data_IF_890022570745
#
_entry.id   IF_890022570745
#
_cell.length_a   1.000
_cell.length_b   1.000
_cell.length_c   1.000
_cell.angle_alpha   90.00
_cell.angle_beta   90.00
_cell.angle_gamma   90.00
#
_symmetry.space_group_name_H-M   'P 1'
#
loop_
_entity.id
_entity.type
_entity.pdbx_description
1 polymer ?
#
# COMPACT_ATOMS: atom_id res chain seq x y z
N UNK A 1 11.42 45.06 -57.58
CA UNK A 1 11.22 44.17 -56.36
C UNK A 1 10.99 42.80 -57.09
N UNK A 2 10.76 41.27 -57.00
CA UNK A 2 10.66 40.33 -57.12
C UNK A 2 9.15 39.75 -56.23
N UNK A 3 8.56 39.17 -56.96
CA UNK A 3 7.19 38.55 -56.39
C UNK A 3 7.91 37.44 -55.78
N UNK A 4 7.79 37.66 -54.11
CA UNK A 4 7.82 36.51 -53.05
C UNK A 4 6.41 35.54 -53.77
N UNK A 5 6.61 34.20 -54.63
CA UNK A 5 5.64 33.37 -53.75
C UNK A 5 5.51 33.37 -53.14
N UNK A 6 4.15 33.59 -51.93
CA UNK A 6 4.03 32.65 -50.81
C UNK A 6 3.41 31.14 -51.09
N UNK A 7 4.47 30.82 -50.86
CA UNK A 7 4.08 28.91 -51.00
C UNK A 7 3.03 28.72 -49.24
N UNK A 8 1.85 29.21 -49.70
CA UNK A 8 0.81 28.88 -48.77
C UNK A 8 0.58 27.41 -48.35
N UNK A 9 1.36 26.88 -46.96
CA UNK A 9 1.45 25.59 -46.98
C UNK A 9 -0.39 24.95 -46.85
N UNK A 10 -0.74 24.69 -48.41
CA UNK A 10 -2.02 24.11 -47.99
C UNK A 10 -1.76 23.14 -47.38
N UNK A 11 -2.34 22.82 -46.26
CA UNK A 11 -3.03 21.95 -44.95
C UNK A 11 -3.35 20.92 -46.02
N UNK A 12 -2.91 19.66 -46.07
CA UNK A 12 -3.77 18.24 -47.05
C UNK A 12 -5.17 18.23 -45.91
N UNK A 13 -6.14 18.18 -46.76
CA UNK A 13 -7.59 17.80 -46.44
C UNK A 13 -7.38 16.72 -45.33
N UNK A 14 -6.06 15.86 -45.08
CA UNK A 14 -5.78 14.75 -44.44
C UNK A 14 -5.57 15.08 -42.61
N UNK A 15 -4.90 16.76 -43.08
CA UNK A 15 -4.90 17.49 -41.92
C UNK A 15 -5.94 17.57 -40.66
N UNK A 16 -6.98 17.36 -41.56
CA UNK A 16 -8.50 18.04 -41.11
C UNK A 16 -9.00 16.72 -40.51
N UNK A 17 -8.27 15.58 -40.79
CA UNK A 17 -9.22 14.38 -40.02
C UNK A 17 -8.67 14.18 -38.64
N UNK A 18 -10.14 13.81 -38.07
CA UNK A 18 -9.96 13.67 -36.56
C UNK A 18 -8.41 13.01 -35.72
N UNK A 19 -7.88 11.98 -37.07
CA UNK A 19 -7.38 10.81 -37.42
C UNK A 19 -6.37 10.92 -38.35
N UNK A 20 -5.45 11.68 -38.87
CA UNK A 20 -4.46 11.55 -39.89
C UNK A 20 -4.19 10.52 -40.74
N UNK A 21 -4.17 9.21 -39.85
CA UNK A 21 -4.27 7.92 -40.30
C UNK A 21 -5.30 6.78 -41.10
N UNK A 22 -5.95 7.56 -40.50
CA UNK A 22 -7.69 6.86 -40.93
C UNK A 22 -7.92 7.56 -42.10
N UNK A 23 -7.98 7.44 -42.85
CA UNK A 23 -8.68 7.85 -43.86
C UNK A 23 -9.86 7.68 -44.57
N UNK A 24 -10.39 6.69 -44.26
CA UNK A 24 -11.76 6.21 -44.72
C UNK A 24 -12.51 5.50 -43.69
N UNK A 25 -13.79 5.59 -43.79
CA UNK A 25 -14.56 5.43 -42.72
C UNK A 25 -14.64 3.90 -42.63
N UNK A 26 -14.32 3.69 -41.36
CA UNK A 26 -13.76 1.71 -41.19
C UNK A 26 -15.11 1.61 -39.65
N UNK A 27 -15.40 2.33 -39.36
CA UNK A 27 -16.65 2.22 -38.17
C UNK A 27 -16.19 2.70 -36.91
N UNK A 28 -14.67 3.03 -37.08
CA UNK A 28 -14.09 3.95 -35.55
C UNK A 28 -14.90 4.95 -34.93
N UNK A 29 -14.82 4.84 -33.58
CA UNK A 29 -15.35 5.83 -33.00
C UNK A 29 -14.75 7.12 -32.50
N UNK A 30 -15.36 8.32 -32.29
CA UNK A 30 -14.68 9.44 -32.18
C UNK A 30 -13.54 9.09 -31.11
N UNK A 31 -14.31 8.43 -30.02
CA UNK A 31 -13.66 7.94 -28.52
C UNK A 31 -13.69 6.47 -28.35
N UNK A 32 -13.03 5.58 -27.71
CA UNK A 32 -13.41 4.46 -27.37
C UNK A 32 -13.37 3.17 -28.42
N UNK A 33 -13.84 2.05 -28.01
CA UNK A 33 -14.06 0.99 -28.94
C UNK A 33 -15.41 0.93 -29.22
N UNK A 34 -16.16 0.80 -28.01
CA UNK A 34 -17.96 0.38 -28.21
C UNK A 34 -18.69 1.49 -27.12
N UNK A 35 -19.37 2.05 -27.74
CA UNK A 35 -20.94 2.90 -27.14
C UNK A 35 -21.08 2.38 -26.09
N UNK A 36 -21.79 1.00 -26.14
CA UNK A 36 -22.58 0.30 -25.26
C UNK A 36 -21.93 -0.64 -24.20
N UNK A 37 -22.32 -1.04 -23.28
CA UNK A 37 -22.00 -2.02 -22.31
C UNK A 37 -23.03 -2.00 -21.14
N UNK A 38 -22.57 -2.70 -20.18
CA UNK A 38 -23.28 -2.62 -18.72
C UNK A 38 -22.93 -1.32 -18.28
N UNK A 39 -24.61 -1.31 -17.43
CA UNK A 39 -24.76 0.00 -16.60
C UNK A 39 -24.88 0.03 -15.36
N UNK A 40 -24.90 -1.38 -14.48
CA UNK A 40 -24.78 -1.75 -13.31
C UNK A 40 -23.52 -1.82 -12.71
N UNK A 41 -23.03 -1.10 -12.82
CA UNK A 41 -21.57 -1.12 -11.93
C UNK A 41 -22.37 -0.28 -10.50
N UNK A 42 -21.02 -0.56 -9.97
CA UNK A 42 -20.90 0.68 -8.51
C UNK A 42 -20.64 1.78 -8.63
N UNK A 43 -21.44 2.69 -8.48
CA UNK A 43 -21.36 4.07 -8.70
C UNK A 43 -19.69 4.37 -7.78
N UNK A 44 -18.91 5.47 -8.49
CA UNK A 44 -17.57 5.78 -8.18
C UNK A 44 -18.09 7.33 -7.18
N UNK A 45 -16.72 8.00 -6.73
CA UNK A 45 -16.94 9.47 -6.35
C UNK A 45 -17.19 10.47 -7.63
N UNK A 46 -17.39 9.88 -8.94
CA UNK A 46 -16.96 10.63 -9.82
C UNK A 46 -18.33 10.42 -10.91
N UNK A 47 -19.31 9.99 -10.07
CA UNK A 47 -20.71 10.16 -10.48
C UNK A 47 -21.83 10.60 -9.94
N UNK A 48 -23.02 10.78 -10.20
CA UNK A 48 -24.13 11.15 -9.46
C UNK A 48 -24.06 12.80 -9.58
N UNK A 49 -24.97 13.27 -9.09
CA UNK A 49 -25.02 14.78 -9.21
C UNK A 49 -24.64 15.16 -8.29
N UNK A 50 -24.48 16.56 -7.94
CA UNK A 50 -23.74 17.87 -7.15
C UNK A 50 -24.15 17.25 -5.14
N UNK A 51 -25.10 16.86 -4.80
CA UNK A 51 -25.87 16.49 -3.90
C UNK A 51 -25.29 14.80 -3.28
N UNK A 52 -24.73 14.21 -4.36
CA UNK A 52 -24.09 12.73 -4.14
C UNK A 52 -22.77 12.92 -3.64
N UNK A 53 -22.83 12.62 -1.95
CA UNK A 53 -21.50 12.40 -1.55
C UNK A 53 -21.65 10.95 -0.82
N UNK A 54 -20.85 10.30 -2.33
CA UNK A 54 -19.96 8.79 -1.75
C UNK A 54 -18.77 8.50 -0.19
N UNK A 55 -18.19 9.00 -0.41
CA UNK A 55 -16.92 9.12 0.34
C UNK A 55 -15.60 8.17 0.29
N UNK A 56 -14.46 8.10 0.94
CA UNK A 56 -13.43 7.06 0.65
C UNK A 56 -12.78 6.78 1.58
N UNK A 57 -13.50 6.60 3.15
CA UNK A 57 -12.97 6.66 4.10
C UNK A 57 -11.83 6.99 4.86
N UNK A 58 -11.64 7.97 4.40
CA UNK A 58 -10.70 9.26 4.51
C UNK A 58 -10.78 10.05 5.73
N UNK A 59 -11.99 10.21 5.86
CA UNK A 59 -12.52 11.18 7.06
C UNK A 59 -13.39 10.99 7.66
N UNK A 60 -13.31 10.97 8.78
CA UNK A 60 -14.40 10.07 9.99
C UNK A 60 -13.57 10.41 11.41
N UNK A 61 -12.78 11.69 11.54
CA UNK A 61 -11.89 12.20 12.66
C UNK A 61 -11.92 13.12 13.43
N UNK A 62 -13.64 13.69 13.15
CA UNK A 62 -14.11 14.63 14.01
C UNK A 62 -15.56 14.69 13.77
N UNK A 63 -16.24 16.01 13.30
CA UNK A 63 -17.63 16.24 13.73
C UNK A 63 -18.03 17.82 12.49
N UNK A 64 -18.88 17.55 12.10
CA UNK A 64 -19.77 18.67 11.76
C UNK A 64 -20.60 19.48 12.45
N UNK A 65 -20.64 20.69 12.65
CA UNK A 65 -21.05 21.57 12.82
C UNK A 65 -22.45 21.98 12.60
N UNK A 66 -23.61 22.60 13.08
CA UNK A 66 -24.72 23.50 13.20
C UNK A 66 -24.71 24.02 11.38
N UNK A 67 -23.54 25.04 11.48
CA UNK A 67 -23.01 25.92 10.18
C UNK A 67 -22.50 25.33 9.14
N UNK A 68 -22.41 23.84 8.69
CA UNK A 68 -21.59 23.15 8.15
C UNK A 68 -20.12 23.06 8.02
N UNK A 69 -19.82 23.83 9.28
CA UNK A 69 -17.68 23.74 9.57
C UNK A 69 -17.82 22.36 9.76
N UNK A 70 -16.45 22.00 9.60
CA UNK A 70 -16.32 20.71 10.45
C UNK A 70 -15.10 21.21 11.64
N UNK A 71 -15.24 20.22 12.81
CA UNK A 71 -14.10 20.57 13.53
C UNK A 71 -13.35 19.30 13.84
N UNK A 72 -12.55 18.87 13.63
CA UNK A 72 -11.38 17.92 13.90
C UNK A 72 -11.42 17.59 15.25
N UNK A 73 -11.29 16.25 15.70
CA UNK A 73 -10.76 15.62 17.30
C UNK A 73 -9.48 15.47 17.47
N UNK A 74 -8.92 15.77 17.89
CA UNK A 74 -7.24 15.50 17.93
C UNK A 74 -6.93 13.76 18.48
N UNK A 75 -7.76 13.42 19.25
CA UNK A 75 -7.71 12.43 20.13
C UNK A 75 -8.05 11.13 18.85
N UNK A 76 -8.81 11.38 17.89
CA UNK A 76 -9.33 10.47 17.11
C UNK A 76 -8.41 10.68 15.60
N UNK A 77 -7.23 11.25 15.18
CA UNK A 77 -6.10 11.53 14.24
C UNK A 77 -5.70 10.03 14.58
N UNK A 78 -5.53 9.81 13.47
CA UNK A 78 -4.36 9.01 13.49
C UNK A 78 -2.91 9.06 13.16
N UNK A 79 -1.92 8.58 14.31
CA UNK A 79 -0.96 8.79 14.45
C UNK A 79 -0.01 7.49 14.24
N UNK A 80 1.05 7.70 13.31
CA UNK A 80 2.12 6.76 12.71
C UNK A 80 3.41 6.89 13.50
N UNK A 81 3.32 6.30 14.81
CA UNK A 81 4.49 6.68 15.88
C UNK A 81 5.79 5.57 15.18
N UNK A 82 6.66 6.43 14.85
CA UNK A 82 8.23 6.24 14.51
C UNK A 82 9.09 6.10 16.07
N UNK A 83 9.50 4.61 16.07
CA UNK A 83 10.48 4.68 17.14
C UNK A 83 11.68 5.33 17.06
N UNK A 84 11.80 6.07 18.29
CA UNK A 84 12.93 6.90 19.05
C UNK A 84 14.65 6.98 18.44
N UNK A 85 14.51 5.40 18.65
CA UNK A 85 15.49 4.46 18.50
C UNK A 85 15.81 3.35 17.21
N UNK A 86 16.14 4.33 16.12
CA UNK A 86 15.75 3.21 14.84
C UNK A 86 17.13 2.37 14.51
N UNK A 87 16.90 1.38 15.18
CA UNK A 87 18.19 0.61 14.09
C UNK A 87 18.56 -0.10 13.01
N UNK A 88 19.52 0.74 12.19
CA UNK A 88 19.31 0.56 10.65
C UNK A 88 19.73 -0.77 9.89
N UNK A 89 20.19 -1.44 11.21
CA UNK A 89 21.17 -2.80 10.94
C UNK A 89 19.79 -4.26 10.14
N UNK A 90 18.50 -3.65 10.98
CA UNK A 90 17.60 -4.47 10.59
C UNK A 90 17.07 -4.33 9.42
N UNK A 91 16.92 -5.22 8.23
CA UNK A 91 16.78 -5.28 6.89
C UNK A 91 15.21 -5.84 6.55
N UNK A 92 14.28 -5.94 6.01
CA UNK A 92 12.91 -6.27 5.62
C UNK A 92 13.41 -7.68 4.97
N UNK A 93 14.59 -8.34 4.85
CA UNK A 93 15.03 -9.84 4.14
C UNK A 93 16.61 -10.07 4.60
N UNK A 94 16.20 -11.27 4.64
CA UNK A 94 17.22 -12.08 5.62
C UNK A 94 18.81 -12.73 4.06
N UNK A 95 19.36 -13.13 4.55
CA UNK A 95 20.10 -13.68 3.65
C UNK A 95 20.00 -14.55 3.35
N UNK A 96 19.71 -15.84 1.88
CA UNK A 96 19.69 -16.86 1.58
C UNK A 96 20.96 -17.75 2.33
N UNK A 97 22.09 -17.13 2.52
CA UNK A 97 22.96 -17.95 3.22
C UNK A 97 22.78 -18.77 5.26
N UNK A 98 21.46 -17.28 5.64
CA UNK A 98 20.87 -17.84 6.73
C UNK A 98 20.46 -18.63 7.02
N UNK A 99 20.96 -19.60 7.89
CA UNK A 99 19.98 -20.77 8.45
C UNK A 99 18.26 -20.27 9.25
N UNK A 100 17.83 -21.53 8.55
CA UNK A 100 15.81 -21.12 8.86
C UNK A 100 16.29 -21.68 10.62
N UNK A 101 15.43 -21.08 12.13
CA UNK A 101 15.53 -21.00 13.14
C UNK A 101 14.46 -22.24 13.49
N UNK A 102 14.35 -23.18 13.83
CA UNK A 102 13.69 -23.78 14.27
C UNK A 102 13.02 -23.87 15.80
N UNK A 103 12.29 -23.71 16.56
CA UNK A 103 12.09 -23.82 17.68
C UNK A 103 11.48 -24.68 18.37
N UNK A 104 11.60 -25.39 19.37
CA UNK A 104 11.01 -26.82 19.70
C UNK A 104 10.70 -26.22 21.36
N UNK A 105 9.51 -27.10 21.54
CA UNK A 105 8.78 -26.43 22.96
C UNK A 105 8.27 -27.76 23.60
N UNK A 106 8.62 -28.48 23.47
CA UNK A 106 8.73 -30.11 24.37
C UNK A 106 8.26 -30.04 25.58
N UNK A 107 7.98 -30.17 26.50
CA UNK A 107 6.99 -30.64 28.04
C UNK A 107 6.66 -29.58 28.26
N UNK A 108 5.77 -28.32 26.94
CA UNK A 108 4.97 -27.21 26.77
C UNK A 108 3.73 -27.39 26.13
N UNK A 109 2.81 -27.93 26.48
CA UNK A 109 1.21 -28.46 25.96
C UNK A 109 1.03 -27.21 25.02
N UNK A 110 1.09 -25.74 25.42
CA UNK A 110 0.87 -24.27 24.61
C UNK A 110 1.61 -24.31 24.22
N UNK A 111 2.85 -24.53 23.83
CA UNK A 111 3.80 -24.31 23.20
C UNK A 111 4.49 -23.16 23.36
N UNK A 112 4.58 -21.54 22.70
CA UNK A 112 5.69 -20.27 22.62
C UNK A 112 4.44 -19.74 24.27
N UNK A 113 3.02 -19.97 23.65
CA UNK A 113 1.78 -19.41 24.96
C UNK A 113 1.90 -20.13 25.99
N UNK A 114 2.86 -21.27 26.38
CA UNK A 114 2.53 -22.04 27.91
C UNK A 114 3.18 -20.74 29.12
N UNK A 115 1.81 -20.70 30.07
CA UNK A 115 2.58 -20.13 30.75
C UNK A 115 3.39 -20.59 31.91
N UNK A 116 4.10 -21.87 31.89
CA UNK A 116 5.11 -22.75 32.52
C UNK A 116 6.34 -22.58 31.90
N UNK A 117 6.58 -22.13 30.59
CA UNK A 117 7.65 -22.01 29.51
C UNK A 117 8.03 -20.11 30.11
N UNK A 118 7.06 -19.55 30.09
CA UNK A 118 7.30 -18.23 30.37
C UNK A 118 8.26 -17.78 31.87
N UNK A 119 7.54 -18.86 32.78
CA UNK A 119 7.63 -18.44 34.15
C UNK A 119 9.64 -19.32 34.28
N UNK A 120 9.49 -20.17 33.52
CA UNK A 120 11.12 -20.96 33.48
C UNK A 120 12.14 -19.85 32.83
N UNK A 121 11.56 -19.26 32.07
CA UNK A 121 12.73 -17.73 31.50
C UNK A 121 12.39 -16.84 32.16
N UNK A 122 11.79 -16.60 33.08
CA UNK A 122 11.58 -15.44 33.94
C UNK A 122 12.36 -16.19 35.31
N UNK A 123 12.56 -17.01 35.48
CA UNK A 123 13.71 -17.31 36.48
C UNK A 123 14.97 -17.55 35.89
N UNK A 124 15.06 -18.03 34.53
CA UNK A 124 16.86 -18.14 34.05
C UNK A 124 17.16 -16.80 33.81
N UNK A 125 16.15 -15.74 33.60
CA UNK A 125 16.58 -14.45 33.52
C UNK A 125 17.12 -13.73 34.94
N UNK A 126 16.24 -14.20 36.00
CA UNK A 126 16.27 -13.84 37.29
C UNK A 126 17.68 -14.03 38.04
N UNK A 127 18.30 -15.61 37.92
CA UNK A 127 19.27 -16.35 38.24
C UNK A 127 20.39 -15.43 37.46
N UNK A 128 20.50 -15.60 35.68
CA UNK A 128 21.36 -15.56 34.92
C UNK A 128 21.19 -14.04 34.16
N UNK A 129 20.39 -13.17 34.07
CA UNK A 129 20.45 -11.74 33.68
C UNK A 129 19.97 -12.03 31.93
N UNK A 130 20.37 -11.12 31.34
CA UNK A 130 20.11 -10.89 29.61
C UNK A 130 21.44 -11.52 29.04
N UNK A 131 21.38 -13.41 28.88
CA UNK A 131 22.30 -13.88 28.21
C UNK A 131 21.64 -14.52 27.53
N UNK A 132 22.61 -14.60 26.34
CA UNK A 132 22.16 -15.55 25.16
C UNK A 132 22.69 -16.84 24.94
N UNK A 133 21.53 -17.42 25.47
CA UNK A 133 21.51 -18.99 25.58
C UNK A 133 22.32 -20.06 24.74
N UNK A 134 23.55 -21.05 24.93
CA UNK A 134 24.13 -21.50 24.02
C UNK A 134 23.69 -22.04 22.67
N UNK A 135 22.30 -22.45 22.55
CA UNK A 135 21.69 -22.33 21.70
C UNK A 135 21.58 -21.34 20.73
N UNK A 136 21.11 -20.08 21.35
CA UNK A 136 21.45 -18.63 20.36
C UNK A 136 22.54 -17.87 19.94
N UNK A 137 23.71 -18.83 20.42
CA UNK A 137 24.86 -18.20 19.49
C UNK A 137 25.66 -19.30 18.46
N UNK A 138 24.81 -20.71 17.87
CA UNK A 138 24.98 -21.39 17.21
C UNK A 138 24.81 -21.23 16.07
N UNK A 139 26.16 -20.52 15.08
CA UNK A 139 25.40 -20.11 13.94
C UNK A 139 24.92 -21.85 12.88
N UNK A 140 25.14 -22.73 13.18
CA UNK A 140 25.45 -23.95 12.24
C UNK A 140 24.41 -25.16 13.40
N UNK A 141 23.62 -24.64 14.40
CA UNK A 141 22.25 -25.91 14.70
C UNK A 141 21.09 -25.64 15.13
N UNK A 142 19.95 -25.79 15.00
CA UNK A 142 18.61 -25.53 14.17
C UNK A 142 17.79 -26.06 15.57
N UNK A 143 18.28 -25.61 16.69
CA UNK A 143 16.63 -25.58 18.26
C UNK A 143 17.06 -24.48 18.65
N UNK A 144 16.34 -23.31 18.94
CA UNK A 144 16.10 -22.74 19.84
C UNK A 144 15.24 -23.33 20.63
N UNK A 145 15.22 -23.28 22.01
CA UNK A 145 14.45 -23.34 23.02
C UNK A 145 13.77 -21.54 23.40
N UNK A 146 12.62 -21.60 22.45
CA UNK A 146 12.40 -19.91 21.84
C UNK A 146 12.14 -19.37 23.41
#
# INVERSE_FOLDING_TARGET
MRPTSFLGFQTSPVSLLVRPWKRERDGTLFYGLVKSGSKRHALTTKQGNKNFYKGTRSSGIGRHTNKNRYIIQWEKVRTFVVPSEFNSNLKPLVSPNATEIQNDFKGYSKGPLDSNLFYDKLNEYVFHGKVETEASQLRNKYLERG
#
